data_IF_483939348861
#
_entry.id   IF_483939348861
#
_cell.length_a   1.000
_cell.length_b   1.000
_cell.length_c   1.000
_cell.angle_alpha   90.00
_cell.angle_beta   90.00
_cell.angle_gamma   90.00
#
_symmetry.space_group_name_H-M   'P 1'
#
loop_
_entity.id
_entity.type
_entity.pdbx_description
1 polymer ?
#
# COMPACT_ATOMS: atom_id res chain seq x y z
N UNK A 1 5.51 29.73 -6.56
CA UNK A 1 4.90 29.12 -5.27
C UNK A 1 5.45 28.13 -4.71
N UNK A 2 5.37 27.63 -3.17
CA UNK A 2 6.88 26.70 -3.06
C UNK A 2 5.85 25.36 -2.68
N UNK A 3 7.12 24.27 -2.95
CA UNK A 3 6.73 22.81 -2.66
C UNK A 3 7.18 22.78 -1.87
N UNK A 4 7.70 23.54 -0.37
CA UNK A 4 8.42 23.32 0.65
C UNK A 4 7.30 23.27 1.90
N UNK A 5 6.19 22.64 1.50
CA UNK A 5 5.38 21.59 2.41
C UNK A 5 5.09 20.55 2.52
N UNK A 6 5.57 20.37 1.50
CA UNK A 6 5.80 17.98 1.25
C UNK A 6 7.32 17.72 2.46
N UNK A 7 8.23 18.86 2.01
CA UNK A 7 9.20 18.11 3.29
C UNK A 7 8.82 18.80 4.77
N UNK A 8 8.05 19.48 4.68
CA UNK A 8 7.77 19.76 6.09
C UNK A 8 7.09 19.05 7.08
N UNK A 9 5.44 18.21 6.50
CA UNK A 9 5.30 17.04 7.13
C UNK A 9 5.41 15.78 7.54
N UNK A 10 7.14 15.34 6.80
CA UNK A 10 8.01 14.68 7.12
C UNK A 10 8.50 14.53 8.70
N UNK A 11 8.09 15.73 9.30
CA UNK A 11 8.54 15.78 10.68
C UNK A 11 7.90 15.77 11.80
N UNK A 12 7.01 15.23 11.43
CA UNK A 12 5.48 15.28 12.20
C UNK A 12 5.04 14.16 13.16
N UNK A 13 5.91 13.22 13.52
CA UNK A 13 5.93 11.66 14.68
C UNK A 13 7.00 10.95 14.60
N UNK A 14 8.15 11.27 15.78
CA UNK A 14 9.13 10.51 16.01
C UNK A 14 8.40 9.07 16.32
N UNK A 15 9.12 8.20 15.25
CA UNK A 15 8.38 6.53 14.80
C UNK A 15 7.21 6.54 13.93
N UNK A 16 6.91 7.15 13.40
CA UNK A 16 5.59 6.81 11.99
C UNK A 16 6.57 6.00 11.04
N UNK A 17 5.86 5.36 10.23
CA UNK A 17 6.17 4.36 9.59
C UNK A 17 5.96 4.62 8.21
N UNK A 18 7.38 4.80 7.00
CA UNK A 18 6.64 5.18 5.63
C UNK A 18 6.04 4.03 5.32
N UNK A 19 4.81 4.33 4.16
CA UNK A 19 3.86 3.47 3.51
C UNK A 19 3.64 3.55 2.03
N UNK A 20 4.57 3.51 1.49
CA UNK A 20 4.56 3.54 -0.18
C UNK A 20 3.12 3.22 -0.61
N UNK A 21 2.31 4.45 -1.09
CA UNK A 21 0.85 4.04 -1.87
C UNK A 21 1.08 3.93 -3.69
N UNK A 22 0.77 2.99 -3.90
CA UNK A 22 0.47 2.94 -5.10
C UNK A 22 -0.74 2.89 -6.07
N UNK A 23 -0.92 4.06 -6.72
CA UNK A 23 -2.24 4.72 -7.30
C UNK A 23 -3.00 5.75 -6.84
N UNK A 24 -3.84 6.15 -7.15
CA UNK A 24 -4.83 7.70 -6.94
C UNK A 24 -6.01 7.80 -5.62
N UNK A 25 -5.51 7.42 -4.41
CA UNK A 25 -6.10 7.74 -3.14
C UNK A 25 -6.48 9.28 -3.39
N UNK A 26 -7.87 9.47 -2.71
CA UNK A 26 -8.62 10.80 -2.25
C UNK A 26 -8.14 10.67 -0.58
N UNK A 27 -7.40 12.04 -0.52
CA UNK A 27 -6.75 12.08 0.28
C UNK A 27 -7.62 12.49 2.12
N UNK A 28 -8.67 12.24 2.22
CA UNK A 28 -9.45 11.96 3.14
C UNK A 28 -9.96 10.50 3.05
N UNK A 29 -10.05 9.42 1.90
CA UNK A 29 -10.11 8.05 1.90
C UNK A 29 -8.59 7.41 2.24
N UNK A 30 -7.52 8.53 1.80
CA UNK A 30 -6.51 7.76 2.33
C UNK A 30 -5.93 7.77 3.73
N UNK A 31 -6.56 9.12 4.37
CA UNK A 31 -6.42 9.01 5.95
C UNK A 31 -7.04 8.14 6.66
N UNK A 32 -8.44 8.11 6.19
CA UNK A 32 -9.24 6.68 7.01
C UNK A 32 -8.89 5.60 6.58
N UNK A 33 -8.25 4.89 5.70
CA UNK A 33 -7.45 3.81 5.29
C UNK A 33 -6.37 3.13 6.07
N UNK A 34 -5.77 4.76 6.52
CA UNK A 34 -4.21 4.72 7.53
C UNK A 34 -4.61 4.32 8.83
N UNK A 35 -5.66 5.10 9.25
CA UNK A 35 -6.01 4.45 10.41
C UNK A 35 -6.68 3.28 11.03
N UNK A 36 -7.12 2.33 9.95
CA UNK A 36 -7.80 1.28 10.20
C UNK A 36 -6.39 0.33 10.11
N UNK A 37 -5.95 0.58 9.88
CA UNK A 37 -4.26 -0.43 9.36
C UNK A 37 -3.64 -0.24 10.64
N UNK A 38 -4.21 -1.95 10.83
CA UNK A 38 -2.54 -2.14 12.29
C UNK A 38 -1.64 -2.08 11.64
N UNK A 39 -0.89 -1.41 13.01
CA UNK A 39 0.41 -0.79 13.18
C UNK A 39 1.22 -1.42 14.40
N UNK A 40 2.20 -1.68 14.38
CA UNK A 40 3.55 -2.15 15.44
C UNK A 40 3.99 -1.21 16.06
N UNK A 41 4.11 -1.61 17.74
CA UNK A 41 4.59 -1.00 18.74
C UNK A 41 3.69 -0.01 18.77
N UNK A 42 2.53 0.87 18.56
CA UNK A 42 1.86 2.22 18.67
C UNK A 42 2.39 3.31 17.72
N UNK A 43 3.57 2.67 16.57
CA UNK A 43 3.16 3.97 16.00
C UNK A 43 1.99 3.97 14.93
N UNK A 44 2.73 5.01 13.84
CA UNK A 44 1.30 5.28 12.99
C UNK A 44 1.38 5.00 11.57
N UNK A 45 1.19 4.87 10.65
CA UNK A 45 1.74 5.02 9.06
C UNK A 45 1.48 6.52 8.32
N UNK A 46 2.41 6.77 7.90
CA UNK A 46 2.46 7.44 7.07
C UNK A 46 2.42 7.58 5.61
N UNK A 47 1.50 7.57 4.54
CA UNK A 47 1.93 7.74 3.75
C UNK A 47 2.67 8.83 2.77
N UNK A 48 3.63 7.88 1.45
CA UNK A 48 4.12 8.73 0.94
C UNK A 48 3.58 8.07 -0.68
N UNK A 49 3.87 9.22 -0.93
CA UNK A 49 2.94 8.74 -3.12
C UNK A 49 4.01 8.66 -3.39
N UNK A 50 3.35 7.44 -4.91
CA UNK A 50 3.92 6.48 -5.58
C UNK A 50 4.90 7.90 -6.11
N UNK A 51 5.34 8.89 -6.64
CA UNK A 51 6.33 9.68 -7.03
C UNK A 51 6.69 10.46 -6.25
N UNK A 52 6.79 10.59 -4.86
CA UNK A 52 7.80 10.83 -3.82
C UNK A 52 8.94 10.75 -3.28
N UNK A 53 9.90 11.70 -3.61
CA UNK A 53 11.34 10.85 -3.50
C UNK A 53 11.08 11.20 -1.73
N UNK A 54 11.95 9.78 -1.05
CA UNK A 54 11.52 9.65 0.55
C UNK A 54 12.63 8.78 0.71
N UNK A 55 12.72 8.45 2.03
CA UNK A 55 13.08 7.58 2.86
C UNK A 55 12.65 5.61 2.05
N UNK A 56 13.45 4.97 2.44
CA UNK A 56 12.90 3.43 1.93
C UNK A 56 12.12 3.12 3.21
N UNK A 57 10.32 2.52 1.96
CA UNK A 57 9.31 2.29 2.62
C UNK A 57 9.15 1.24 3.46
N UNK A 58 8.66 1.43 4.96
CA UNK A 58 8.68 0.09 5.34
C UNK A 58 7.79 -0.87 5.17
N UNK A 59 6.94 -0.65 4.05
CA UNK A 59 6.24 -1.36 3.52
C UNK A 59 6.01 -0.74 2.03
N UNK A 60 4.50 -1.54 1.58
CA UNK A 60 3.98 -1.33 0.30
C UNK A 60 2.28 -1.05 0.71
N UNK A 61 1.56 -0.45 -0.30
CA UNK A 61 0.40 -0.59 -0.21
C UNK A 61 -0.34 0.00 -1.85
N UNK A 62 -0.98 -0.93 -2.42
CA UNK A 62 -1.99 -0.79 -4.05
C UNK A 62 -2.93 -0.42 -3.74
N UNK A 63 -3.56 0.75 -4.01
CA UNK A 63 -4.74 1.28 -3.96
C UNK A 63 -5.39 0.74 -5.28
N UNK A 64 -6.35 0.36 -4.99
CA UNK A 64 -7.39 -0.73 -6.00
C UNK A 64 -8.88 0.55 -5.29
N UNK A 65 -9.14 1.32 -6.93
CA UNK A 65 -10.72 1.70 -6.96
C UNK A 65 -11.39 0.68 -7.66
N UNK A 66 -12.31 -0.20 -6.75
CA UNK A 66 -13.27 -0.89 -7.34
C UNK A 66 -13.85 -1.03 -8.25
N UNK A 67 -14.70 0.39 -8.29
CA UNK A 67 -15.47 0.77 -9.21
C UNK A 67 -14.77 1.19 -10.88
N UNK A 68 -13.66 1.07 -11.04
CA UNK A 68 -12.83 1.87 -11.92
C UNK A 68 -11.69 0.95 -12.23
N UNK A 69 -12.36 -0.67 -11.56
CA UNK A 69 -10.93 -1.40 -12.01
C UNK A 69 -10.15 -1.32 -13.35
N UNK A 70 -8.87 -1.32 -13.52
CA UNK A 70 -8.28 -1.62 -15.06
C UNK A 70 -7.17 -2.07 -14.16
N UNK A 71 -7.03 -3.71 -14.13
CA UNK A 71 -5.56 -4.58 -13.87
C UNK A 71 -4.65 -4.17 -15.32
N UNK A 72 -4.85 -3.64 -16.10
CA UNK A 72 -3.51 -3.16 -16.80
C UNK A 72 -2.94 -1.96 -16.58
N UNK A 73 -3.48 -0.85 -16.30
CA UNK A 73 -3.27 0.53 -15.29
C UNK A 73 -2.45 -0.34 -14.21
N UNK A 74 -3.10 -0.87 -13.17
CA UNK A 74 -2.75 -1.48 -11.74
C UNK A 74 -1.29 -2.00 -11.65
N UNK A 75 -1.56 -3.52 -13.06
CA UNK A 75 0.13 -4.02 -13.06
C UNK A 75 0.97 -3.38 -13.83
N UNK A 76 0.60 -1.97 -14.55
CA UNK A 76 1.79 -1.26 -15.01
C UNK A 76 2.25 -0.50 -13.99
N UNK A 77 1.30 0.29 -12.90
CA UNK A 77 2.19 0.90 -11.60
C UNK A 77 2.73 0.16 -10.82
N UNK A 78 2.25 -1.47 -10.83
CA UNK A 78 3.35 -1.87 -9.73
C UNK A 78 4.45 -2.36 -10.15
N UNK A 79 4.65 -1.95 -11.82
CA UNK A 79 6.09 -2.66 -12.86
C UNK A 79 7.19 -1.26 -12.54
N UNK A 80 5.90 0.11 -12.25
CA UNK A 80 6.83 1.13 -12.58
C UNK A 80 7.72 1.23 -11.09
N UNK A 81 6.65 0.72 -10.12
CA UNK A 81 6.76 1.28 -8.66
C UNK A 81 8.19 0.90 -7.64
N UNK A 82 8.07 -0.72 -8.25
CA UNK A 82 9.08 -2.14 -7.47
C UNK A 82 10.28 -1.94 -8.34
N UNK A 83 11.39 -1.54 -7.36
CA UNK A 83 13.15 -2.21 -8.07
C UNK A 83 12.73 -3.71 -8.35
N UNK A 84 13.47 -4.21 -9.52
CA UNK A 84 13.36 -5.52 -9.57
C UNK A 84 14.54 -5.73 -8.96
N UNK A 85 14.22 -6.86 -7.71
CA UNK A 85 15.27 -7.93 -6.72
C UNK A 85 14.98 -8.48 -6.44
N UNK A 86 16.06 -9.44 -5.86
CA UNK A 86 15.91 -10.71 -5.18
C UNK A 86 14.81 -11.03 -3.98
N UNK A 87 13.49 -11.33 -4.14
CA UNK A 87 12.53 -11.97 -3.09
C UNK A 87 10.76 -11.50 -3.41
N UNK A 88 10.22 -11.86 -2.85
CA UNK A 88 8.90 -11.78 -3.04
C UNK A 88 8.49 -10.59 -2.05
N UNK A 89 8.40 -9.00 -2.45
CA UNK A 89 7.79 -8.51 -1.81
C UNK A 89 6.29 -8.13 -1.05
N UNK A 90 6.14 -8.01 -0.40
CA UNK A 90 4.65 -8.09 0.57
C UNK A 90 3.73 -6.76 -0.23
N UNK A 91 3.39 -6.77 -0.58
CA UNK A 91 1.67 -5.61 -0.98
C UNK A 91 0.76 -5.67 -0.88
N UNK A 92 0.46 -4.97 0.15
CA UNK A 92 -1.06 -4.55 0.50
C UNK A 92 -2.46 -4.55 0.17
N UNK A 93 -2.88 -4.94 -1.13
CA UNK A 93 -3.96 -4.73 -1.90
C UNK A 93 -5.44 -4.00 -0.95
N UNK A 94 -5.26 -2.68 -1.00
CA UNK A 94 -6.45 -2.17 -0.35
C UNK A 94 -7.35 -1.89 -1.01
N UNK A 95 -8.73 -2.03 -0.89
CA UNK A 95 -9.80 -2.16 -1.72
C UNK A 95 -10.70 -0.48 -1.12
N UNK A 96 -11.60 -0.16 -2.49
CA UNK A 96 -11.82 1.09 -2.04
C UNK A 96 -12.96 1.21 -2.82
N UNK A 97 -14.25 1.37 -2.85
CA UNK A 97 -15.13 1.96 -3.79
C UNK A 97 -15.59 3.59 -3.69
N UNK A 98 -15.19 4.23 -5.00
CA UNK A 98 -15.24 5.41 -5.00
C UNK A 98 -16.87 5.99 -4.98
N UNK A 99 -17.77 5.45 -5.06
CA UNK A 99 -18.79 5.78 -5.73
C UNK A 99 -19.77 5.10 -4.48
N UNK A 100 -19.83 4.48 -3.26
CA UNK A 100 -20.56 4.82 -2.18
C UNK A 100 -20.09 3.45 -1.21
N UNK A 101 -19.86 3.83 0.18
CA UNK A 101 -19.92 2.98 1.38
C UNK A 101 -18.07 3.14 2.42
N UNK A 102 -19.15 3.41 3.75
CA UNK A 102 -17.64 3.16 4.71
C UNK A 102 -17.18 2.31 5.20
N UNK A 103 -17.57 0.74 3.73
CA UNK A 103 -16.89 -0.65 4.48
C UNK A 103 -16.35 -0.90 3.29
N UNK A 104 -15.32 -1.79 3.89
CA UNK A 104 -14.50 -2.54 3.03
C UNK A 104 -15.74 -2.87 1.44
N UNK A 105 -15.55 -2.89 0.51
CA UNK A 105 -16.49 -2.94 -0.49
C UNK A 105 -16.24 -4.70 -0.68
N UNK A 106 -17.23 -5.05 -1.08
CA UNK A 106 -17.32 -6.24 -1.78
C UNK A 106 -17.23 -6.49 -3.06
N UNK A 107 -16.21 -7.51 -3.20
CA UNK A 107 -16.39 -7.28 -4.87
C UNK A 107 -17.16 -8.55 -5.06
N UNK A 108 -17.26 -8.35 -6.56
CA UNK A 108 -18.36 -9.45 -7.48
C UNK A 108 -17.09 -10.20 -8.12
N UNK A 109 -17.47 -11.25 -8.33
CA UNK A 109 -17.28 -12.78 -8.60
C UNK A 109 -15.48 -12.74 -9.93
N UNK A 110 -16.66 -11.29 -10.73
CA UNK A 110 -15.59 -11.18 -12.11
C UNK A 110 -14.36 -10.36 -11.48
N UNK A 111 -14.40 -9.65 -10.74
CA UNK A 111 -13.60 -8.78 -10.28
C UNK A 111 -12.87 -8.89 -9.31
N UNK A 112 -13.22 -10.04 -8.56
CA UNK A 112 -12.42 -11.09 -7.78
C UNK A 112 -11.50 -11.83 -8.41
N UNK A 113 -11.53 -12.29 -9.53
CA UNK A 113 -11.06 -13.13 -10.63
C UNK A 113 -9.87 -12.42 -10.87
N UNK A 114 -10.23 -11.16 -11.79
CA UNK A 114 -8.99 -10.00 -12.53
C UNK A 114 -8.11 -9.60 -11.45
N UNK A 115 -8.82 -9.66 -10.15
CA UNK A 115 -7.69 -9.33 -8.81
C UNK A 115 -6.50 -10.20 -8.34
N UNK A 116 -6.89 -11.54 -8.50
CA UNK A 116 -6.14 -12.83 -8.35
C UNK A 116 -5.48 -13.21 -9.47
N UNK A 117 -5.87 -13.08 -10.74
CA UNK A 117 -5.05 -13.11 -11.50
C UNK A 117 -4.29 -12.10 -11.89
N UNK A 118 -4.29 -10.58 -11.39
CA UNK A 118 -2.82 -9.63 -11.23
C UNK A 118 -1.94 -10.42 -10.28
N UNK A 119 -2.46 -10.80 -8.96
CA UNK A 119 -1.81 -11.56 -7.85
C UNK A 119 -0.80 -12.34 -8.62
N UNK A 120 -1.18 -13.42 -9.10
CA UNK A 120 -0.75 -14.54 -9.72
C UNK A 120 0.81 -13.92 -10.69
N UNK A 121 0.51 -12.90 -11.74
CA UNK A 121 0.75 -12.04 -12.15
C UNK A 121 2.37 -11.38 -12.07
N UNK A 122 1.73 -10.77 -10.97
CA UNK A 122 2.71 -9.84 -10.53
C UNK A 122 3.83 -10.65 -9.65
N UNK A 123 3.53 -11.62 -8.83
CA UNK A 123 4.08 -12.62 -8.07
C UNK A 123 5.44 -13.22 -9.10
N UNK A 124 4.59 -13.87 -10.54
CA UNK A 124 5.43 -14.37 -11.84
C UNK A 124 6.53 -13.44 -11.83
N UNK A 125 5.87 -12.33 -12.58
CA UNK A 125 6.91 -11.69 -13.69
C UNK A 125 7.63 -10.30 -12.60
N UNK A 126 7.26 -9.72 -11.21
CA UNK A 126 7.88 -8.60 -10.44
C UNK A 126 8.04 -8.87 -9.46
N UNK A 127 7.64 -10.40 -8.69
CA UNK A 127 8.54 -10.71 -7.40
C UNK A 127 7.54 -9.79 -6.39
N UNK A 128 5.87 -10.00 -6.67
CA UNK A 128 5.26 -8.99 -5.66
C UNK A 128 4.24 -9.97 -5.50
N UNK A 129 4.16 -10.31 -3.98
CA UNK A 129 3.26 -10.67 -3.16
C UNK A 129 1.90 -10.17 -2.94
N UNK A 130 0.84 -9.95 -3.61
CA UNK A 130 -0.31 -9.50 -3.06
C UNK A 130 -1.45 -9.71 -2.39
N UNK A 131 -1.50 -8.81 -1.04
CA UNK A 131 -2.20 -9.56 0.26
C UNK A 131 -3.04 -8.76 0.76
N UNK A 132 -4.27 -9.23 1.14
CA UNK A 132 -5.61 -8.56 1.00
C UNK A 132 -6.54 -7.96 2.53
N UNK A 133 -5.35 -8.76 3.20
CA UNK A 133 -5.49 -9.25 4.70
C UNK A 133 -4.77 -8.09 5.25
N UNK A 134 -5.13 -7.16 6.05
CA UNK A 134 -4.01 -6.25 6.46
C UNK A 134 -3.19 -6.92 7.67
N UNK A 135 -3.56 -7.41 8.29
CA UNK A 135 -2.83 -8.53 9.50
C UNK A 135 -1.79 -9.47 9.00
N UNK A 136 -2.35 -10.26 7.99
CA UNK A 136 -1.33 -11.52 7.15
C UNK A 136 -0.64 -9.98 6.68
N UNK A 137 -0.75 -9.31 6.08
CA UNK A 137 0.59 -8.34 5.41
C UNK A 137 1.31 -7.70 6.11
N UNK A 138 1.19 -7.35 7.55
CA UNK A 138 1.98 -6.77 8.55
C UNK A 138 2.91 -8.09 8.61
N UNK A 139 2.26 -9.22 9.54
CA UNK A 139 3.28 -10.48 9.59
C UNK A 139 4.67 -10.93 8.82
N UNK A 140 4.21 -10.70 7.37
CA UNK A 140 4.97 -11.24 6.28
C UNK A 140 6.48 -9.17 6.48
N UNK A 141 6.03 -8.74 7.15
CA UNK A 141 7.39 -7.42 7.12
C UNK A 141 8.61 -7.93 8.12
N UNK A 142 9.52 -8.42 7.53
CA UNK A 142 10.37 -9.27 8.51
C UNK A 142 11.11 -8.20 9.41
N UNK A 143 10.95 -7.17 9.00
CA UNK A 143 12.33 -5.86 10.10
C UNK A 143 11.58 -5.41 11.37
N UNK A 144 10.16 -5.50 11.75
CA UNK A 144 9.87 -4.99 12.79
C UNK A 144 9.83 -6.08 14.39
N UNK A 145 10.26 -6.87 13.78
CA UNK A 145 10.34 -7.95 15.26
C UNK A 145 11.83 -7.54 16.23
N UNK A 146 13.10 -6.97 15.23
CA UNK A 146 14.16 -6.66 16.12
C UNK A 146 13.96 -5.25 16.55
N UNK A 147 13.66 -4.93 17.91
CA UNK A 147 13.56 -3.75 18.46
C UNK A 147 13.31 -4.02 19.66
N UNK A 148 13.36 -5.12 20.52
CA UNK A 148 13.09 -5.48 21.73
C UNK A 148 13.63 -6.69 21.93
N UNK A 149 15.36 -6.64 22.69
CA UNK A 149 16.44 -7.28 22.74
C UNK A 149 17.72 -6.71 23.45
N UNK A 150 17.42 -5.49 24.19
CA UNK A 150 18.37 -4.73 24.97
C UNK A 150 17.99 -4.36 25.90
#
# INVERSE_FOLDING_TARGET
>A
MSDQAAGLRARLSPGALSLRVVGEPEGEALRRALATLPAPEGRTWLAVGEQEVGPPPAGWLLWVDTARLDVADLYRRLKLAFPVGPGRIPVLCWLHDSRGGVSFPALDEESARLLDNLGVTAARFLGIELIRDPASWLSRHPSMVQASAG
#
